data_IF_749507649794
#
_entry.id   IF_749507649794
#
_cell.length_a   1.000
_cell.length_b   1.000
_cell.length_c   1.000
_cell.angle_alpha   90.00
_cell.angle_beta   90.00
_cell.angle_gamma   90.00
#
_symmetry.space_group_name_H-M   'P 1'
#
loop_
_entity.id
_entity.type
_entity.pdbx_description
1 polymer ?
#
# COMPACT_ATOMS: atom_id res chain seq x y z
N UNK A 1 -12.71 -5.69 15.29
CA UNK A 1 -13.27 -5.06 16.45
C UNK A 1 -14.25 -4.44 16.06
N UNK A 2 -15.24 -4.03 17.20
CA UNK A 2 -16.72 -2.84 17.24
C UNK A 2 -16.32 -1.54 17.08
N UNK A 3 -15.30 -1.09 16.64
CA UNK A 3 -14.72 0.22 16.65
C UNK A 3 -15.66 0.87 15.79
N UNK A 4 -16.30 2.24 15.66
CA UNK A 4 -16.62 2.47 14.90
C UNK A 4 -16.44 4.12 14.18
N UNK A 5 -16.42 5.05 13.26
CA UNK A 5 -16.29 5.99 13.10
C UNK A 5 -17.55 6.79 14.00
N UNK A 6 -16.34 7.88 14.80
CA UNK A 6 -16.98 9.21 15.39
C UNK A 6 -16.82 8.27 17.06
N UNK A 7 -16.62 7.32 17.46
CA UNK A 7 -15.90 7.11 18.94
C UNK A 7 -14.75 7.33 19.12
N UNK A 8 -14.97 8.20 20.77
CA UNK A 8 -13.85 9.02 20.97
C UNK A 8 -13.17 7.93 21.81
N UNK A 9 -12.39 7.42 22.00
CA UNK A 9 -11.58 6.85 22.86
C UNK A 9 -10.85 7.32 24.07
N UNK A 10 -11.46 6.96 25.34
CA UNK A 10 -11.02 7.77 26.59
C UNK A 10 -9.58 7.26 27.51
N UNK A 11 -9.66 5.93 27.33
CA UNK A 11 -8.55 5.00 27.92
C UNK A 11 -8.10 3.92 27.29
N UNK A 12 -7.27 3.40 27.26
CA UNK A 12 -6.63 2.01 26.76
C UNK A 12 -5.54 1.42 28.31
N UNK A 13 -5.90 -0.11 28.04
CA UNK A 13 -4.97 -0.84 29.26
C UNK A 13 -4.82 0.02 30.44
N UNK A 14 -6.26 0.56 30.95
CA UNK A 14 -6.42 1.31 32.36
C UNK A 14 -5.61 2.87 32.05
N UNK A 15 -5.05 2.85 31.50
CA UNK A 15 -4.12 4.16 30.99
C UNK A 15 -5.42 4.89 30.48
N UNK A 16 -5.30 5.98 30.86
CA UNK A 16 -6.02 7.69 30.41
C UNK A 16 -5.55 8.61 29.15
N UNK A 17 -6.20 8.65 28.25
CA UNK A 17 -6.11 8.82 26.79
C UNK A 17 -6.01 10.53 26.68
N UNK A 18 -4.87 11.57 26.58
CA UNK A 18 -5.28 12.97 26.45
C UNK A 18 -4.80 12.97 24.88
N UNK A 19 -4.23 12.96 24.09
CA UNK A 19 -3.50 12.52 22.91
C UNK A 19 -3.88 11.47 22.31
N UNK A 20 -3.91 11.40 20.63
CA UNK A 20 -3.92 10.61 20.03
C UNK A 20 -2.37 9.51 19.78
N UNK A 21 -1.18 10.08 20.22
CA UNK A 21 0.33 9.88 20.32
C UNK A 21 -0.05 9.12 21.99
N UNK A 22 -0.81 8.90 22.62
CA UNK A 22 -0.65 8.47 23.75
C UNK A 22 -1.13 6.83 23.46
N UNK A 23 -2.34 7.02 22.89
CA UNK A 23 -3.25 5.67 22.42
C UNK A 23 -1.95 4.84 21.13
N UNK A 24 -0.91 5.68 20.95
CA UNK A 24 -0.54 4.89 19.64
C UNK A 24 0.84 4.51 20.94
N UNK A 25 1.69 4.83 21.60
CA UNK A 25 2.66 4.21 22.48
C UNK A 25 1.55 2.89 23.65
N UNK A 26 0.78 2.88 23.86
CA UNK A 26 -0.25 2.31 24.44
C UNK A 26 0.01 0.74 23.74
N UNK A 27 -0.40 1.17 22.53
CA UNK A 27 -0.81 0.00 21.36
C UNK A 27 0.63 -1.04 21.28
N UNK A 28 1.24 0.00 21.01
CA UNK A 28 3.06 -0.50 20.67
C UNK A 28 3.56 -1.11 21.94
N UNK A 29 3.56 -0.46 23.18
CA UNK A 29 3.78 -1.30 24.64
C UNK A 29 3.11 -2.48 24.66
N UNK A 30 1.98 -2.61 24.01
CA UNK A 30 0.98 -3.94 24.25
C UNK A 30 2.05 -5.20 23.45
N UNK A 31 2.83 -4.92 22.67
CA UNK A 31 3.43 -6.45 21.97
C UNK A 31 2.56 -7.06 21.31
N UNK A 32 1.45 -6.53 20.88
CA UNK A 32 0.15 -7.55 20.07
C UNK A 32 -0.42 -8.37 21.04
N UNK A 33 -0.39 -8.31 22.43
CA UNK A 33 -1.74 -8.52 23.20
C UNK A 33 -3.00 -8.08 23.68
N UNK A 34 -3.80 -8.65 23.53
CA UNK A 34 -5.32 -7.99 23.38
C UNK A 34 -5.13 -7.10 24.54
N UNK A 35 -5.67 -5.57 24.31
CA UNK A 35 -6.04 -4.34 25.23
C UNK A 35 -7.14 -4.03 25.78
N UNK A 36 -7.66 -3.94 26.64
CA UNK A 36 -9.35 -3.34 26.60
C UNK A 36 -8.91 -1.60 26.38
N UNK A 37 -9.87 -1.18 25.40
CA UNK A 37 -10.15 0.01 25.10
C UNK A 37 -11.82 0.68 25.20
N UNK A 38 -11.57 1.72 26.41
CA UNK A 38 -13.05 2.36 26.67
C UNK A 38 -12.75 3.33 25.96
N UNK A 39 -14.04 3.59 25.14
CA UNK A 39 -14.40 4.24 23.98
C UNK A 39 -15.85 4.77 24.47
N UNK A 40 -16.32 5.97 24.23
CA UNK A 40 -17.88 6.98 24.30
C UNK A 40 -18.08 6.91 23.27
N UNK A 41 -19.28 6.18 23.05
CA UNK A 41 -20.28 6.56 22.17
C UNK A 41 -21.55 6.61 22.66
N UNK A 42 -22.45 7.21 21.60
CA UNK A 42 -23.56 7.67 22.10
C UNK A 42 -23.91 7.88 23.53
N UNK A 43 -22.76 8.53 24.23
CA UNK A 43 -23.42 8.94 25.99
C UNK A 43 -22.70 7.97 26.31
N UNK A 44 -22.38 6.68 26.29
CA UNK A 44 -22.16 5.53 27.13
C UNK A 44 -20.27 5.36 26.98
N UNK A 45 -19.76 4.84 28.00
CA UNK A 45 -18.69 4.52 28.15
C UNK A 45 -18.55 2.48 27.61
N UNK A 46 -17.89 2.42 26.56
CA UNK A 46 -18.01 0.72 26.50
C UNK A 46 -16.63 0.44 26.63
N UNK A 47 -16.47 -0.54 26.90
CA UNK A 47 -14.49 -1.44 27.62
C UNK A 47 -15.02 -2.54 25.57
N UNK A 48 -14.24 -2.39 25.06
CA UNK A 48 -14.15 -3.03 24.05
C UNK A 48 -12.29 -3.67 24.08
N UNK A 49 -12.64 -5.29 23.59
CA UNK A 49 -11.11 -5.95 23.71
C UNK A 49 -10.80 -5.53 22.20
N UNK A 50 -9.32 -5.34 22.18
CA UNK A 50 -8.87 -4.76 20.70
C UNK A 50 -7.37 -5.49 20.80
N UNK A 51 -6.94 -6.84 19.84
CA UNK A 51 -6.14 -7.25 19.55
C UNK A 51 -5.26 -6.25 18.91
N UNK A 52 -4.16 -5.65 18.99
CA UNK A 52 -2.93 -5.33 18.04
C UNK A 52 -2.76 -6.17 16.97
N UNK A 53 -2.24 -5.65 15.61
CA UNK A 53 -1.61 -6.62 14.48
C UNK A 53 -0.72 -6.12 14.11
N UNK A 54 0.77 -6.68 14.51
CA UNK A 54 1.58 -6.49 13.78
C UNK A 54 1.86 -6.46 12.14
N UNK A 55 1.83 -5.37 11.23
CA UNK A 55 2.02 -5.32 10.21
C UNK A 55 3.48 -4.15 9.63
N UNK A 56 4.05 -4.76 8.51
CA UNK A 56 4.89 -4.11 8.36
C UNK A 56 4.50 -2.49 7.58
N UNK A 57 5.27 -1.58 8.30
CA UNK A 57 4.73 -0.14 7.34
C UNK A 57 5.86 0.68 7.10
N UNK A 58 6.00 2.01 6.28
CA UNK A 58 7.17 2.44 5.76
C UNK A 58 7.91 3.16 6.81
N UNK A 59 9.22 3.27 7.31
CA UNK A 59 9.92 3.83 8.06
C UNK A 59 10.24 5.34 7.53
N UNK A 60 9.46 5.66 6.59
CA UNK A 60 10.06 7.17 6.02
C UNK A 60 11.54 7.47 5.57
N UNK A 61 12.17 6.42 5.63
CA UNK A 61 13.37 6.50 5.28
C UNK A 61 13.80 5.12 3.82
N UNK A 62 13.00 4.80 3.56
CA UNK A 62 12.69 3.63 2.30
C UNK A 62 13.22 2.43 2.87
N UNK A 63 12.96 2.67 4.33
CA UNK A 63 13.10 0.57 4.37
C UNK A 63 11.42 0.44 5.51
N UNK A 64 12.02 -0.80 5.93
CA UNK A 64 10.08 -1.24 6.48
C UNK A 64 10.59 -1.42 8.19
N UNK A 65 9.71 -1.08 8.66
CA UNK A 65 9.41 -1.77 10.34
C UNK A 65 8.52 -2.29 10.60
N UNK A 66 8.21 -3.28 11.68
CA UNK A 66 7.38 -4.05 11.95
C UNK A 66 6.47 -3.26 12.97
N UNK A 67 5.04 -2.42 12.84
CA UNK A 67 4.58 -1.73 13.77
C UNK A 67 3.22 -2.54 14.00
N UNK A 68 3.00 -2.05 15.52
CA UNK A 68 1.57 -2.78 16.00
C UNK A 68 0.90 -2.07 15.85
N UNK A 69 -0.63 -2.28 15.59
CA UNK A 69 -1.41 -1.41 14.74
C UNK A 69 -2.70 -2.11 15.09
N UNK A 70 -3.77 -1.13 15.57
CA UNK A 70 -5.31 -1.52 15.56
C UNK A 70 -6.05 -0.75 14.28
N UNK A 71 -5.45 -0.09 13.51
CA UNK A 71 -6.18 0.09 12.38
C UNK A 71 -7.10 1.21 12.86
N UNK A 72 -6.89 2.06 13.60
CA UNK A 72 -7.69 3.52 13.56
C UNK A 72 -6.46 4.59 13.30
N UNK A 73 -7.11 5.49 12.44
CA UNK A 73 -6.22 7.00 12.21
C UNK A 73 -6.77 7.97 13.00
N UNK A 74 -6.21 8.92 13.74
CA UNK A 74 -6.98 9.59 14.27
C UNK A 74 -7.31 10.87 13.70
N UNK A 75 -8.52 11.70 13.54
CA UNK A 75 -9.16 12.73 12.74
C UNK A 75 -8.00 13.68 13.02
N UNK A 76 -7.47 14.50 12.20
CA UNK A 76 -6.47 15.83 12.85
C UNK A 76 -7.09 16.75 13.28
N UNK A 77 -6.75 17.16 14.65
CA UNK A 77 -7.97 18.02 15.00
C UNK A 77 -7.43 19.78 14.37
N UNK A 78 -6.71 19.56 13.70
CA UNK A 78 -6.20 20.97 12.50
C UNK A 78 -6.31 19.95 11.06
N UNK A 79 -6.71 20.93 10.78
CA UNK A 79 -6.27 20.47 9.23
C UNK A 79 -5.65 21.80 8.72
N UNK A 80 -4.63 21.46 8.22
CA UNK A 80 -3.71 22.48 7.59
C UNK A 80 -4.34 22.95 6.58
N UNK A 81 -3.85 24.49 6.54
CA UNK A 81 -4.44 25.34 5.23
C UNK A 81 -3.92 25.03 3.96
N UNK A 82 -5.00 24.57 3.01
CA UNK A 82 -5.18 23.81 1.89
C UNK A 82 -4.44 25.01 0.84
N UNK A 83 -3.55 24.86 -0.24
CA UNK A 83 -3.26 26.05 -0.82
C UNK A 83 -3.12 25.31 -2.35
N UNK A 84 -3.86 26.16 -3.09
CA UNK A 84 -3.99 25.44 -4.14
C UNK A 84 -2.89 26.01 -5.37
N UNK A 85 -1.80 25.63 -5.98
CA UNK A 85 -0.82 25.42 -6.32
C UNK A 85 -1.10 25.86 -7.88
N UNK A 86 -0.46 27.33 -8.31
CA UNK A 86 -0.25 27.75 -9.52
C UNK A 86 0.28 26.51 -10.66
N UNK A 87 -0.28 26.29 -11.80
CA UNK A 87 -0.87 25.25 -12.96
C UNK A 87 0.97 24.65 -12.61
N UNK A 88 2.06 24.87 -13.35
CA UNK A 88 3.14 24.54 -13.51
C UNK A 88 4.01 24.27 -11.72
N UNK A 89 3.62 25.06 -10.61
CA UNK A 89 4.02 24.15 -9.90
C UNK A 89 3.30 22.77 -9.56
N UNK A 90 1.67 22.51 -9.53
CA UNK A 90 1.31 21.55 -9.78
C UNK A 90 1.87 20.14 -10.30
N UNK A 91 2.30 20.61 -11.45
CA UNK A 91 2.72 19.77 -12.42
C UNK A 91 3.91 18.85 -11.72
N UNK A 92 5.04 20.01 -11.44
CA UNK A 92 6.47 19.72 -10.99
C UNK A 92 6.15 18.56 -9.70
N UNK A 93 4.90 19.35 -8.54
CA UNK A 93 4.56 18.18 -7.21
C UNK A 93 3.90 17.17 -7.55
N UNK A 94 3.45 16.87 -9.05
CA UNK A 94 2.63 15.68 -9.81
C UNK A 94 3.82 14.60 -9.84
N UNK A 95 4.78 15.26 -10.64
CA UNK A 95 6.04 14.57 -10.76
C UNK A 95 6.76 14.25 -9.62
N UNK A 96 7.08 15.15 -8.58
CA UNK A 96 7.76 14.60 -7.32
C UNK A 96 7.18 13.68 -6.60
N UNK A 97 5.72 13.60 -6.64
CA UNK A 97 5.02 12.34 -6.20
C UNK A 97 5.09 11.25 -6.98
N UNK A 98 5.38 11.37 -8.45
CA UNK A 98 4.88 10.36 -8.82
C UNK A 98 6.63 9.36 -9.01
N UNK A 99 7.70 10.17 -8.88
CA UNK A 99 8.90 10.04 -8.48
C UNK A 99 9.04 8.71 -6.70
N UNK A 100 7.88 9.42 -5.93
CA UNK A 100 8.30 9.21 -4.41
C UNK A 100 7.46 7.41 -4.87
N UNK A 101 6.62 7.53 -5.65
CA UNK A 101 5.70 6.23 -5.52
C UNK A 101 6.62 5.05 -6.02
N UNK A 102 7.53 5.42 -7.05
CA UNK A 102 7.71 5.19 -7.81
C UNK A 102 9.12 4.23 -6.81
N UNK A 103 9.97 5.16 -6.20
CA UNK A 103 11.39 4.77 -5.17
C UNK A 103 10.67 3.86 -4.47
N UNK A 104 9.29 3.81 -3.56
CA UNK A 104 8.75 3.39 -2.63
C UNK A 104 8.23 1.68 -3.31
N UNK A 105 7.77 1.75 -4.38
CA UNK A 105 7.80 0.53 -5.15
C UNK A 105 8.43 -0.48 -5.62
N UNK A 106 9.77 0.35 -5.60
CA UNK A 106 11.00 -0.30 -5.78
C UNK A 106 11.72 -0.87 -4.39
N UNK A 107 12.06 0.15 -3.55
CA UNK A 107 12.39 -0.27 -2.08
C UNK A 107 11.40 -1.43 -1.60
N UNK A 108 9.90 -1.64 -1.78
CA UNK A 108 9.39 -2.32 -1.65
C UNK A 108 9.33 -4.06 -2.20
N UNK A 109 9.74 -4.20 -3.18
CA UNK A 109 9.77 -5.02 -4.11
C UNK A 109 11.07 -5.67 -3.52
N UNK A 110 12.25 -4.70 -3.66
CA UNK A 110 13.11 -5.14 -3.20
C UNK A 110 13.01 -5.90 -1.56
N UNK A 111 12.67 -5.02 -0.59
CA UNK A 111 12.43 -5.69 0.68
C UNK A 111 11.67 -7.10 0.63
N UNK A 112 10.76 -7.62 -0.64
CA UNK A 112 9.98 -8.37 -0.64
C UNK A 112 10.64 -9.38 -1.29
N UNK A 113 11.89 -9.42 -1.92
CA UNK A 113 12.69 -9.81 -2.60
C UNK A 113 13.98 -10.83 -1.68
N UNK A 114 14.56 -9.68 -0.66
CA UNK A 114 15.26 -9.95 0.61
C UNK A 114 14.61 -10.72 1.82
N UNK A 115 13.33 -10.83 1.59
CA UNK A 115 12.35 -11.70 2.78
C UNK A 115 12.29 -10.76 3.94
N UNK A 116 12.54 -8.96 3.83
CA UNK A 116 12.67 -8.50 5.18
C UNK A 116 11.22 -7.80 5.36
N UNK A 117 10.44 -8.21 4.33
CA UNK A 117 8.77 -8.08 4.43
C UNK A 117 8.46 -9.22 3.57
N UNK A 118 6.90 -9.14 4.39
CA UNK A 118 6.35 -10.70 4.20
C UNK A 118 5.36 -10.27 2.77
N UNK A 119 6.01 -11.87 2.06
CA UNK A 119 4.47 -11.59 0.79
C UNK A 119 2.89 -11.76 0.98
N UNK A 120 2.57 -11.53 1.84
CA UNK A 120 1.02 -10.82 1.89
C UNK A 120 1.29 -9.50 1.94
N UNK A 121 2.15 -8.59 1.97
CA UNK A 121 2.37 -7.08 1.28
C UNK A 121 1.89 -6.67 -0.16
N UNK A 122 2.17 -7.62 -0.85
CA UNK A 122 1.67 -7.67 -2.07
C UNK A 122 0.34 -7.88 -2.20
N UNK A 123 -0.22 -6.43 -2.45
CA UNK A 123 -1.64 -6.29 -3.07
C UNK A 123 -2.40 -7.00 -4.32
N UNK A 124 -3.22 -7.76 -4.50
CA UNK A 124 -3.77 -8.18 -5.54
C UNK A 124 -4.74 -7.77 -6.15
N UNK A 125 -5.43 -8.16 -6.99
CA UNK A 125 -7.09 -7.10 -7.95
C UNK A 125 -7.92 -7.32 -6.96
N UNK A 126 -8.15 -8.00 -6.01
CA UNK A 126 -9.45 -8.02 -4.87
C UNK A 126 -8.74 -6.97 -3.89
N UNK A 127 -7.40 -6.81 -3.62
CA UNK A 127 -7.49 -5.91 -2.61
C UNK A 127 -6.92 -4.28 -3.35
N UNK A 128 -6.35 -4.74 -4.34
CA UNK A 128 -7.00 -3.12 -5.14
C UNK A 128 -8.51 -2.35 -5.61
N UNK A 129 -9.36 -3.41 -5.50
CA UNK A 129 -10.96 -3.40 -5.44
C UNK A 129 -11.15 -2.57 -4.36
N UNK A 130 -11.16 -3.49 -2.98
CA UNK A 130 -11.61 -2.92 -1.62
C UNK A 130 -11.05 -1.79 -1.72
N UNK A 131 -9.31 -1.20 -1.60
CA UNK A 131 -8.98 -0.14 -1.12
C UNK A 131 -9.08 1.08 -2.24
N UNK A 132 -9.63 0.92 -3.63
CA UNK A 132 -10.79 1.64 -3.92
C UNK A 132 -12.15 1.83 -3.79
N UNK A 133 -12.62 1.12 -3.04
CA UNK A 133 -13.98 1.65 -2.45
C UNK A 133 -13.79 2.27 -1.21
N UNK A 134 -13.07 1.79 -0.18
CA UNK A 134 -12.44 2.35 0.81
C UNK A 134 -12.47 4.11 0.45
N UNK A 135 -11.41 4.65 -0.17
CA UNK A 135 -11.06 5.67 -0.37
C UNK A 135 -11.74 6.44 -1.36
N UNK A 136 -12.45 5.87 -2.32
CA UNK A 136 -13.41 6.63 -3.19
C UNK A 136 -14.47 7.04 -2.09
N UNK A 137 -14.89 6.07 -1.06
CA UNK A 137 -15.96 6.91 0.37
C UNK A 137 -15.27 8.03 1.22
N UNK A 138 -13.88 8.28 1.19
CA UNK A 138 -13.25 9.26 1.87
C UNK A 138 -13.50 10.25 0.89
N UNK A 139 -13.81 10.50 -1.06
CA UNK A 139 -13.87 11.75 -1.26
C UNK A 139 -13.52 11.89 -2.71
N UNK A 140 -13.85 12.84 -3.55
CA UNK A 140 -13.31 12.58 -4.87
C UNK A 140 -11.73 12.47 -4.95
N UNK A 141 -11.17 13.94 -4.52
CA UNK A 141 -9.67 14.49 -3.92
C UNK A 141 -9.21 12.70 -3.88
N UNK A 142 -9.17 12.38 -2.68
CA UNK A 142 -8.48 11.02 -2.10
C UNK A 142 -8.50 10.07 -3.54
N UNK A 143 -9.72 9.93 -4.26
CA UNK A 143 -9.77 8.99 -5.57
C UNK A 143 -9.40 9.38 -6.62
N UNK A 144 -9.02 10.54 -7.01
CA UNK A 144 -7.82 11.12 -7.86
C UNK A 144 -6.47 10.75 -7.65
N UNK A 145 -6.40 10.82 -6.68
CA UNK A 145 -4.88 10.37 -5.73
C UNK A 145 -4.71 9.07 -5.99
N UNK A 146 -5.38 8.07 -5.39
CA UNK A 146 -5.57 6.68 -5.83
C UNK A 146 -5.43 6.08 -7.54
N UNK A 147 -6.00 6.70 -7.98
CA UNK A 147 -6.17 6.81 -9.59
C UNK A 147 -4.34 7.20 -9.85
N UNK A 148 -3.89 7.95 -9.22
CA UNK A 148 -2.48 8.59 -9.88
C UNK A 148 -1.23 7.84 -9.32
N UNK A 149 -1.48 7.09 -7.96
CA UNK A 149 -0.74 6.11 -7.61
C UNK A 149 -0.65 4.65 -8.54
N UNK A 150 -1.70 4.12 -8.79
CA UNK A 150 -2.11 2.99 -9.39
C UNK A 150 -1.46 3.20 -10.90
N UNK A 151 -1.99 4.68 -11.49
CA UNK A 151 -1.78 4.54 -12.68
C UNK A 151 0.43 4.63 -12.75
N UNK A 152 0.43 5.42 -11.65
CA UNK A 152 2.12 5.94 -11.76
C UNK A 152 2.66 3.52 -11.46
N UNK A 153 2.15 2.92 -10.91
CA UNK A 153 2.53 1.73 -10.47
C UNK A 153 2.26 0.58 -11.80
N UNK A 154 1.25 1.08 -12.66
CA UNK A 154 0.72 0.05 -13.53
C UNK A 154 2.17 0.42 -14.60
N UNK A 155 2.30 2.07 -14.83
CA UNK A 155 3.37 2.30 -15.74
C UNK A 155 4.64 2.03 -15.47
N UNK A 156 5.24 1.79 -14.31
CA UNK A 156 6.96 1.33 -13.50
C UNK A 156 6.40 -0.14 -14.29
N UNK A 157 5.87 -0.83 -13.83
CA UNK A 157 4.82 -2.44 -14.50
C UNK A 157 5.31 -2.64 -15.73
N UNK A 158 4.24 -1.69 -16.46
CA UNK A 158 5.11 -1.78 -18.03
C UNK A 158 6.28 -1.27 -18.64
N UNK A 159 7.20 -0.93 -17.49
CA UNK A 159 8.50 -1.04 -18.11
C UNK A 159 9.30 -1.98 -17.68
N UNK A 160 9.44 -2.74 -16.41
CA UNK A 160 9.91 -3.68 -16.63
C UNK A 160 10.19 -5.27 -17.64
N UNK A 161 11.39 -5.75 -17.90
CA UNK A 161 12.09 -6.18 -18.89
C UNK A 161 11.13 -7.44 -19.25
N UNK A 162 10.14 -7.44 -19.28
CA UNK A 162 9.13 -8.63 -19.14
C UNK A 162 8.48 -8.57 -20.55
N UNK A 163 8.96 -9.68 -21.43
CA UNK A 163 8.67 -9.82 -22.63
C UNK A 163 6.56 -9.45 -23.38
N UNK A 164 6.05 -9.76 -22.14
CA UNK A 164 4.57 -9.34 -22.58
C UNK A 164 4.13 -7.88 -22.09
N UNK A 165 5.23 -6.96 -21.58
CA UNK A 165 5.31 -5.33 -21.08
C UNK A 165 6.03 -4.37 -22.21
N UNK A 166 5.64 -3.54 -22.22
CA UNK A 166 6.32 -2.50 -23.33
C UNK A 166 7.48 -2.91 -22.84
N UNK A 167 8.05 -2.57 -21.71
CA UNK A 167 9.92 -2.71 -21.15
C UNK A 167 10.33 -3.93 -21.99
N UNK A 168 9.75 -5.47 -22.22
CA UNK A 168 10.29 -6.04 -22.97
C UNK A 168 10.56 -6.07 -24.25
N UNK A 169 9.52 -5.34 -24.68
CA UNK A 169 9.85 -4.77 -26.16
C UNK A 169 10.80 -3.99 -26.49
N UNK A 170 11.04 -3.01 -25.50
CA UNK A 170 12.63 -2.11 -25.11
C UNK A 170 13.61 -2.81 -25.26
N UNK A 171 13.46 -4.00 -24.42
CA UNK A 171 14.85 -4.97 -24.36
C UNK A 171 15.09 -5.57 -25.48
N UNK A 172 14.12 -6.07 -26.54
CA UNK A 172 14.25 -6.92 -27.49
C UNK A 172 14.71 -5.79 -28.74
N UNK A 173 14.12 -4.64 -28.85
CA UNK A 173 14.88 -3.07 -29.87
C UNK A 173 16.28 -3.08 -29.08
N UNK A 174 17.02 -3.24 -27.76
CA UNK A 174 18.41 -2.79 -27.55
C UNK A 174 18.91 -4.02 -28.29
N UNK A 175 18.47 -5.34 -27.73
CA UNK A 175 19.15 -6.82 -28.13
C UNK A 175 19.33 -6.67 -30.00
N UNK A 176 18.27 -6.10 -30.60
CA UNK A 176 18.27 -6.27 -31.84
C UNK A 176 19.06 -5.12 -32.44
N UNK A 177 19.48 -3.82 -32.18
CA UNK A 177 20.26 -2.79 -31.66
C UNK A 177 22.11 -3.58 -32.04
N UNK A 178 22.44 -4.42 -30.73
CA UNK A 178 23.56 -4.79 -30.37
C UNK A 178 23.33 -5.77 -31.26
N UNK A 179 22.73 -6.75 -32.15
CA UNK A 179 23.10 -7.88 -32.57
C UNK A 179 23.04 -7.63 -34.25
N UNK A 180 22.76 -6.16 -34.85
CA UNK A 180 22.00 -6.08 -36.38
C UNK A 180 21.36 -6.81 -36.67
N UNK A 181 20.41 -7.29 -35.98
CA UNK A 181 19.13 -8.48 -36.50
C UNK A 181 18.00 -8.63 -35.36
N UNK A 182 17.01 -8.77 -35.45
CA UNK A 182 15.61 -8.70 -34.62
C UNK A 182 15.95 -10.10 -33.67
N UNK A 183 15.46 -10.36 -32.91
CA UNK A 183 14.79 -11.25 -31.99
C UNK A 183 14.41 -13.02 -32.98
N UNK A 184 14.45 -13.99 -33.26
CA UNK A 184 13.75 -14.55 -34.15
C UNK A 184 12.02 -14.70 -33.40
N UNK A 185 11.41 -15.43 -34.57
CA UNK A 185 9.76 -15.20 -34.08
C UNK A 185 9.49 -16.10 -32.58
N UNK A 186 10.25 -17.06 -32.81
CA UNK A 186 9.89 -18.30 -32.16
C UNK A 186 10.46 -18.29 -30.31
N UNK A 187 11.68 -17.51 -30.54
CA UNK A 187 12.22 -16.91 -29.08
C UNK A 187 11.34 -15.52 -28.65
N UNK A 188 10.35 -14.97 -29.42
CA UNK A 188 9.66 -13.81 -28.97
C UNK A 188 8.60 -14.63 -28.31
N UNK A 189 7.90 -15.65 -29.45
CA UNK A 189 7.05 -16.20 -28.84
C UNK A 189 6.73 -16.67 -27.82
N UNK A 190 7.99 -17.94 -27.31
CA UNK A 190 8.65 -18.52 -26.34
C UNK A 190 8.60 -17.93 -24.83
N UNK A 191 9.42 -16.78 -25.28
CA UNK A 191 9.34 -15.00 -23.95
C UNK A 191 8.53 -14.60 -23.48
N UNK A 192 7.38 -14.31 -24.82
CA UNK A 192 5.75 -13.97 -24.58
C UNK A 192 5.08 -14.98 -23.45
N UNK A 193 5.43 -16.21 -23.93
CA UNK A 193 4.64 -17.25 -22.86
C UNK A 193 5.32 -17.48 -21.80
N UNK A 194 6.31 -17.85 -21.46
CA UNK A 194 7.27 -17.39 -19.96
C UNK A 194 6.83 -15.55 -19.58
N UNK A 195 6.58 -14.95 -20.02
CA UNK A 195 6.49 -13.65 -19.42
C UNK A 195 4.85 -13.69 -19.19
N UNK A 196 4.03 -13.95 -19.93
CA UNK A 196 3.15 -14.60 -19.50
C UNK A 196 2.45 -15.53 -18.34
N UNK A 197 2.71 -16.32 -18.46
CA UNK A 197 2.77 -17.20 -17.30
C UNK A 197 2.89 -16.85 -15.93
N UNK A 198 4.30 -16.20 -16.19
CA UNK A 198 4.89 -15.51 -14.79
C UNK A 198 3.77 -14.70 -14.14
N UNK A 199 3.09 -13.83 -15.00
CA UNK A 199 2.05 -12.65 -14.93
C UNK A 199 0.89 -13.51 -14.20
N UNK A 200 0.22 -14.46 -14.97
CA UNK A 200 -0.64 -15.40 -14.12
C UNK A 200 -0.61 -16.32 -13.24
N UNK A 201 0.74 -16.27 -12.71
CA UNK A 201 1.24 -17.22 -11.80
C UNK A 201 1.13 -16.10 -10.73
N UNK A 202 1.42 -15.25 -10.69
CA UNK A 202 2.03 -13.73 -10.10
C UNK A 202 0.62 -13.34 -9.37
N UNK A 203 -0.79 -12.94 -10.22
CA UNK A 203 -2.04 -12.87 -10.23
C UNK A 203 -2.53 -13.77 -9.43
N UNK A 204 -2.29 -14.68 -9.75
CA UNK A 204 -3.12 -16.33 -8.96
C UNK A 204 -2.72 -15.71 -7.25
N UNK A 205 -1.52 -15.48 -7.38
CA UNK A 205 -0.70 -16.39 -5.94
C UNK A 205 -1.12 -14.68 -5.01
N UNK A 206 -1.39 -13.36 -5.81
CA UNK A 206 -1.77 -11.96 -5.06
C UNK A 206 -3.17 -12.26 -4.56
N UNK A 207 -3.74 -12.78 -5.70
CA UNK A 207 -5.67 -13.45 -5.27
C UNK A 207 -5.54 -13.92 -4.00
N UNK A 208 -4.70 -15.33 -3.91
CA UNK A 208 -5.10 -15.74 -2.80
C UNK A 208 -4.36 -15.07 -1.33
N UNK A 209 -3.05 -14.24 -1.55
CA UNK A 209 -2.60 -13.25 -0.66
C UNK A 209 -3.91 -12.88 0.24
N UNK A 210 -4.93 -12.28 -0.82
CA UNK A 210 -5.99 -11.16 -0.98
C UNK A 210 -6.98 -11.85 0.10
N UNK A 211 -7.62 -12.83 -0.34
CA UNK A 211 -8.35 -13.80 -0.07
C UNK A 211 -8.07 -14.10 1.67
N UNK A 212 -6.52 -15.14 1.66
CA UNK A 212 -6.43 -14.97 3.29
C UNK A 212 -6.61 -13.85 4.08
N UNK A 213 -6.02 -13.12 3.61
CA UNK A 213 -6.12 -11.69 4.72
C UNK A 213 -7.57 -11.19 4.68
N UNK A 214 -8.61 -11.43 3.97
CA UNK A 214 -10.11 -11.17 3.45
C UNK A 214 -10.44 -12.17 4.98
N UNK A 215 -10.51 -12.88 4.95
CA UNK A 215 -10.37 -14.33 5.91
C UNK A 215 -10.30 -14.50 6.98
N UNK A 216 -8.45 -13.92 7.35
CA UNK A 216 -8.03 -13.81 8.69
C UNK A 216 -8.80 -12.51 9.56
#
# INVERSE_FOLDING_TARGET
>A
AGLRPGDVIDAADGKALTAFEDLRETVLASGGRTIPLEVWRDGAVLTLPITPIERDADDGAGGFERRVMIGVAGASLYLPATETPAPWTAVGLGVERMFAVITQSLNGLQAILLGTIGAENLQGPLGIAQISGETASQGLVSFVALIGVISTAIGLLNLFPIPILDGGHFVAFLIEAARGRPPSERAMQFAMSIGLGLILLLMVFATYNDIMRMVS
#
